data_IF_038167141320
#
_entry.id   IF_038167141320
#
_cell.length_a   1.000
_cell.length_b   1.000
_cell.length_c   1.000
_cell.angle_alpha   90.00
_cell.angle_beta   90.00
_cell.angle_gamma   90.00
#
_symmetry.space_group_name_H-M   'P 1'
#
loop_
_entity.id
_entity.type
_entity.pdbx_description
1 polymer ?
#
# COMPACT_ATOMS: atom_id res chain seq x y z
N UNK A 1 -6.81 6.20 -22.51
CA UNK A 1 -7.95 5.98 -23.49
C UNK A 1 -8.69 7.18 -23.22
N UNK A 2 -9.02 8.35 -22.52
CA UNK A 2 -9.36 9.81 -22.82
C UNK A 2 -9.16 10.88 -24.10
N UNK A 3 -7.42 10.57 -24.35
CA UNK A 3 -6.90 11.17 -25.12
C UNK A 3 -6.97 10.75 -26.14
N UNK A 4 -6.90 9.37 -26.30
CA UNK A 4 -7.47 8.57 -27.86
C UNK A 4 -9.02 9.18 -28.27
N UNK A 5 -9.87 9.28 -27.13
CA UNK A 5 -11.28 9.23 -27.69
C UNK A 5 -11.45 10.97 -28.10
N UNK A 6 -11.04 11.95 -27.27
CA UNK A 6 -10.75 13.05 -27.67
C UNK A 6 -10.22 13.74 -28.78
N UNK A 7 -9.52 12.76 -29.22
CA UNK A 7 -8.51 13.11 -31.08
C UNK A 7 -9.75 12.39 -31.85
N UNK A 8 -10.04 11.18 -31.40
CA UNK A 8 -11.17 10.82 -32.73
C UNK A 8 -12.40 11.06 -32.77
N UNK A 9 -12.67 12.06 -31.93
CA UNK A 9 -13.97 12.89 -32.09
C UNK A 9 -14.12 14.06 -32.14
N UNK A 10 -13.23 14.68 -31.81
CA UNK A 10 -12.82 16.19 -33.04
C UNK A 10 -13.42 16.20 -34.20
N UNK A 11 -14.69 17.52 -34.49
CA UNK A 11 -14.61 17.83 -35.64
C UNK A 11 -14.23 19.14 -35.75
N UNK A 12 -14.28 19.36 -37.38
CA UNK A 12 -14.41 20.71 -37.89
C UNK A 12 -15.36 21.38 -37.32
N UNK A 13 -14.83 22.59 -36.91
CA UNK A 13 -15.75 23.87 -36.19
C UNK A 13 -16.65 24.45 -37.53
N UNK A 14 -15.36 24.86 -38.57
CA UNK A 14 -15.68 25.63 -39.77
C UNK A 14 -14.58 25.68 -40.75
N UNK A 15 -14.62 25.42 -41.93
CA UNK A 15 -13.92 25.50 -43.00
C UNK A 15 -13.10 27.02 -43.67
N UNK A 16 -11.97 26.84 -43.34
CA UNK A 16 -11.30 28.29 -43.39
C UNK A 16 -10.68 28.34 -44.55
N UNK A 17 -9.88 27.82 -45.44
CA UNK A 17 -9.84 27.73 -46.93
C UNK A 17 -9.30 26.12 -47.58
N UNK A 18 -9.86 26.18 -48.80
CA UNK A 18 -9.67 25.18 -49.29
C UNK A 18 -8.50 24.90 -50.77
N UNK A 19 -8.24 26.37 -50.78
CA UNK A 19 -6.88 26.75 -51.59
C UNK A 19 -5.72 26.17 -52.13
N UNK A 20 -4.93 25.73 -52.78
CA UNK A 20 -4.01 24.88 -53.55
C UNK A 20 -3.28 26.02 -53.87
N UNK A 21 -1.83 26.05 -53.33
CA UNK A 21 -1.43 25.54 -52.23
C UNK A 21 -2.14 26.85 -51.12
N UNK A 22 -2.69 26.52 -49.91
CA UNK A 22 -3.05 27.20 -48.70
C UNK A 22 -1.23 27.77 -48.56
N UNK A 23 -1.57 29.44 -47.63
CA UNK A 23 -0.27 30.08 -47.23
C UNK A 23 -0.68 29.26 -45.88
N UNK A 24 0.66 28.80 -45.02
CA UNK A 24 -0.07 27.95 -43.66
C UNK A 24 1.10 28.91 -42.68
N UNK A 25 1.62 30.18 -43.24
CA UNK A 25 2.14 31.21 -42.29
C UNK A 25 1.39 31.46 -41.78
N UNK A 26 -0.10 32.44 -41.97
CA UNK A 26 -1.15 33.23 -41.06
C UNK A 26 -1.58 32.17 -40.05
N UNK A 27 -1.85 31.29 -40.35
CA UNK A 27 -2.18 29.45 -39.60
C UNK A 27 -1.52 29.37 -38.59
N UNK A 28 -0.07 29.24 -38.48
CA UNK A 28 1.09 28.99 -37.92
C UNK A 28 1.18 27.75 -38.02
N UNK A 29 0.81 26.72 -39.60
CA UNK A 29 0.95 25.55 -39.54
C UNK A 29 2.02 25.29 -40.95
N UNK A 30 2.81 26.53 -40.63
CA UNK A 30 4.28 26.32 -41.34
C UNK A 30 4.91 25.75 -40.54
N UNK A 31 4.92 25.87 -39.21
CA UNK A 31 5.62 25.09 -38.00
C UNK A 31 4.70 25.32 -36.75
N UNK A 32 3.96 23.74 -37.37
CA UNK A 32 2.82 23.70 -36.66
C UNK A 32 3.53 23.61 -35.03
N UNK A 33 2.28 23.82 -33.77
CA UNK A 33 2.04 23.99 -32.76
C UNK A 33 2.70 22.69 -32.42
N UNK A 34 1.13 21.49 -32.86
CA UNK A 34 1.22 19.93 -32.63
C UNK A 34 1.25 19.36 -33.18
N UNK A 35 2.16 18.23 -34.07
CA UNK A 35 1.28 17.00 -34.76
C UNK A 35 1.31 16.02 -34.08
N UNK A 36 0.33 15.43 -34.58
CA UNK A 36 -0.35 14.05 -34.47
C UNK A 36 0.05 13.34 -35.57
N UNK A 37 0.48 12.23 -35.22
CA UNK A 37 0.54 10.49 -36.38
C UNK A 37 -0.03 9.83 -35.50
N UNK A 38 -1.26 9.54 -36.32
CA UNK A 38 -2.22 8.56 -35.99
C UNK A 38 -1.75 6.73 -36.66
N UNK A 39 -1.35 5.72 -36.46
CA UNK A 39 -1.48 4.36 -37.37
C UNK A 39 -1.95 3.22 -37.06
N UNK A 40 -2.88 2.60 -38.05
CA UNK A 40 -3.78 1.81 -37.59
C UNK A 40 -4.02 0.79 -38.87
N UNK A 41 -3.13 -0.45 -38.42
CA UNK A 41 -3.79 -1.04 -39.72
C UNK A 41 -2.75 -1.09 -41.34
N UNK A 42 -2.08 -0.57 -41.01
CA UNK A 42 -0.84 0.30 -41.95
C UNK A 42 -1.41 1.89 -42.64
N UNK A 43 -2.72 1.82 -42.34
CA UNK A 43 -3.46 3.27 -42.33
C UNK A 43 -2.42 3.96 -41.68
N UNK A 44 -1.86 5.34 -42.00
CA UNK A 44 -1.41 6.77 -41.14
C UNK A 44 -1.97 7.70 -41.57
N UNK A 45 -2.37 8.67 -40.83
CA UNK A 45 -3.31 9.77 -40.92
C UNK A 45 -2.18 10.64 -39.97
N UNK A 46 -2.03 11.42 -40.32
CA UNK A 46 -1.09 12.92 -39.83
C UNK A 46 -2.12 14.00 -39.62
N UNK A 47 -2.15 15.05 -38.54
CA UNK A 47 -2.93 16.07 -38.45
C UNK A 47 -1.84 17.35 -37.72
N UNK A 48 -1.84 18.55 -37.83
CA UNK A 48 -1.43 19.72 -38.18
C UNK A 48 -2.36 20.65 -37.02
N UNK A 49 -1.76 21.20 -35.93
CA UNK A 49 -2.74 22.49 -35.20
C UNK A 49 -1.66 23.14 -35.18
N UNK A 50 -1.78 24.39 -35.41
CA UNK A 50 -1.64 25.47 -35.87
C UNK A 50 -2.00 26.56 -34.45
N UNK A 51 -1.78 27.96 -34.61
CA UNK A 51 -1.81 28.80 -33.61
C UNK A 51 -3.54 28.77 -33.16
N UNK A 52 -4.21 29.84 -32.37
CA UNK A 52 -5.45 30.17 -32.22
C UNK A 52 -5.60 31.31 -33.07
N UNK A 53 -6.71 31.24 -33.76
CA UNK A 53 -6.88 32.67 -34.04
C UNK A 53 -7.18 33.87 -32.98
N UNK A 54 -6.80 35.16 -33.41
CA UNK A 54 -6.82 36.38 -32.22
C UNK A 54 -7.89 36.78 -31.70
N UNK A 55 -8.86 36.58 -32.76
CA UNK A 55 -10.18 36.94 -32.44
C UNK A 55 -11.15 36.14 -31.57
N UNK A 56 -10.69 34.79 -31.96
CA UNK A 56 -11.27 33.48 -30.99
C UNK A 56 -10.56 32.47 -30.81
N UNK A 57 -9.77 32.81 -29.37
CA UNK A 57 -9.19 31.91 -28.89
C UNK A 57 -9.27 30.22 -28.36
N UNK A 58 -10.80 30.10 -28.70
CA UNK A 58 -11.44 28.92 -28.35
C UNK A 58 -10.91 27.83 -29.40
N UNK A 59 -10.67 28.11 -30.20
CA UNK A 59 -10.60 27.45 -31.59
C UNK A 59 -9.08 26.94 -31.75
N UNK A 60 -8.65 26.31 -32.48
CA UNK A 60 -7.17 26.42 -33.18
C UNK A 60 -7.57 26.08 -34.49
N UNK A 61 -6.09 26.61 -35.34
CA UNK A 61 -6.30 25.68 -36.84
C UNK A 61 -5.87 24.76 -37.15
N UNK A 62 -6.19 23.85 -37.59
CA UNK A 62 -5.87 22.47 -38.15
C UNK A 62 -5.80 21.86 -39.60
N UNK A 63 -5.01 21.11 -39.71
CA UNK A 63 -5.03 20.10 -41.07
C UNK A 63 -4.21 18.69 -40.85
N UNK A 64 -5.65 18.20 -41.80
CA UNK A 64 -4.43 16.45 -42.31
C UNK A 64 -4.18 16.35 -43.25
N UNK A 65 -3.00 16.18 -43.29
CA UNK A 65 -1.98 15.84 -44.21
C UNK A 65 -2.10 15.36 -45.86
N UNK A 66 -3.43 14.63 -45.61
CA UNK A 66 -3.89 13.65 -46.50
C UNK A 66 -4.90 14.93 -47.50
N UNK A 67 -5.34 16.02 -47.08
CA UNK A 67 -6.18 16.83 -47.52
C UNK A 67 -5.32 18.56 -47.59
N UNK A 68 -6.12 19.38 -48.42
CA UNK A 68 -5.39 20.36 -48.37
C UNK A 68 -6.00 21.50 -47.83
N UNK A 69 -7.32 21.91 -47.27
CA UNK A 69 -8.21 22.04 -46.17
C UNK A 69 -7.41 22.90 -45.51
N UNK A 70 -7.81 23.76 -44.08
CA UNK A 70 -7.56 24.39 -43.15
C UNK A 70 -8.86 24.57 -42.14
N UNK A 71 -9.09 23.79 -41.41
CA UNK A 71 -10.20 23.63 -40.27
C UNK A 71 -10.03 24.87 -39.25
N UNK A 72 -11.19 25.07 -38.37
CA UNK A 72 -10.92 25.48 -37.12
C UNK A 72 -11.59 24.00 -36.26
N UNK A 73 -11.10 23.75 -35.28
CA UNK A 73 -10.98 22.83 -34.23
C UNK A 73 -11.33 23.60 -32.45
N UNK A 74 -11.75 22.80 -32.03
CA UNK A 74 -11.94 23.33 -30.23
C UNK A 74 -10.60 22.95 -30.03
N UNK A 75 -10.02 24.27 -29.38
CA UNK A 75 -8.92 24.43 -28.38
C UNK A 75 -8.37 23.14 -27.34
N UNK A 76 -9.80 23.00 -27.01
CA UNK A 76 -9.63 21.28 -26.48
C UNK A 76 -9.33 20.28 -26.55
N UNK A 77 -8.56 20.26 -28.08
CA UNK A 77 -8.20 18.75 -28.68
C UNK A 77 -6.27 19.31 -28.35
N UNK A 78 -5.92 20.53 -28.15
CA UNK A 78 -4.64 20.91 -28.14
C UNK A 78 -4.35 20.81 -26.87
N UNK A 79 -5.17 21.61 -25.91
CA UNK A 79 -5.00 21.17 -24.35
C UNK A 79 -4.62 19.44 -24.08
N UNK A 80 -5.45 18.47 -24.63
CA UNK A 80 -5.33 17.18 -24.19
C UNK A 80 -3.86 16.84 -24.83
N UNK A 81 -3.66 17.33 -26.05
CA UNK A 81 -1.88 16.98 -26.19
C UNK A 81 -0.94 17.21 -25.51
N UNK A 82 -1.49 18.43 -25.21
CA UNK A 82 -0.18 18.87 -24.12
C UNK A 82 0.25 18.39 -22.88
N UNK A 83 -0.86 17.23 -22.53
CA UNK A 83 -0.81 16.81 -20.92
C UNK A 83 0.82 15.50 -21.36
N UNK A 84 1.73 16.00 -20.26
CA UNK A 84 2.82 15.40 -20.42
C UNK A 84 3.16 13.91 -20.20
N UNK A 85 3.75 13.43 -21.34
CA UNK A 85 3.83 11.55 -21.09
C UNK A 85 3.85 11.07 -20.03
N UNK A 86 4.67 11.05 -18.90
CA UNK A 86 4.31 10.85 -17.70
C UNK A 86 3.34 10.72 -17.30
N UNK A 87 2.14 11.83 -17.71
CA UNK A 87 0.80 11.79 -17.16
C UNK A 87 0.29 10.48 -17.61
N UNK A 88 0.61 10.16 -18.83
CA UNK A 88 0.46 9.34 -20.12
C UNK A 88 0.64 8.04 -19.67
N UNK A 89 2.10 7.52 -18.78
CA UNK A 89 1.92 6.36 -18.38
C UNK A 89 1.44 5.82 -17.67
N UNK A 90 1.19 4.30 -17.42
CA UNK A 90 1.12 3.32 -16.85
C UNK A 90 1.17 3.75 -15.24
N UNK A 91 0.33 3.75 -14.24
CA UNK A 91 0.63 3.87 -12.63
C UNK A 91 1.30 2.53 -12.06
N UNK A 92 -0.10 1.69 -12.58
CA UNK A 92 0.34 0.41 -12.12
C UNK A 92 1.93 -0.06 -12.49
N UNK A 93 2.35 -0.55 -11.19
CA UNK A 93 3.73 -0.93 -11.82
C UNK A 93 3.89 -2.45 -12.65
N UNK A 94 2.98 -3.55 -11.62
CA UNK A 94 2.54 -4.80 -12.54
C UNK A 94 1.68 -5.22 -12.31
N UNK A 95 1.08 -5.76 -13.08
CA UNK A 95 -0.65 -6.09 -13.58
C UNK A 95 -0.45 -7.40 -13.58
N UNK A 96 -1.25 -8.50 -13.09
CA UNK A 96 -1.54 -10.13 -12.89
C UNK A 96 -2.85 -9.98 -12.01
N UNK A 97 -3.56 -11.24 -12.57
CA UNK A 97 -4.41 -12.05 -11.58
C UNK A 97 -4.27 -12.63 -10.23
N UNK A 98 -3.99 -12.05 -9.16
CA UNK A 98 -3.65 -12.60 -7.73
C UNK A 98 -4.30 -14.13 -7.80
N UNK A 99 -5.33 -14.38 -8.09
CA UNK A 99 -5.85 -16.09 -8.14
C UNK A 99 -5.03 -16.83 -8.80
N UNK A 100 -3.68 -16.37 -10.08
CA UNK A 100 -3.31 -16.83 -10.57
C UNK A 100 -2.18 -17.53 -9.69
N UNK A 101 -1.82 -17.15 -8.78
CA UNK A 101 -0.36 -17.17 -8.08
C UNK A 101 -0.64 -18.05 -7.28
N UNK A 102 0.16 -19.29 -7.21
CA UNK A 102 0.40 -20.78 -6.72
C UNK A 102 1.97 -20.60 -5.37
N UNK A 103 2.63 -19.71 -6.35
CA UNK A 103 4.56 -19.85 -5.69
C UNK A 103 4.68 -18.51 -5.51
N UNK A 104 5.35 -17.57 -4.13
CA UNK A 104 5.86 -16.51 -4.22
C UNK A 104 7.04 -17.01 -3.58
N UNK A 105 8.38 -16.52 -4.70
CA UNK A 105 9.46 -16.27 -3.74
C UNK A 105 9.91 -14.98 -3.51
N UNK A 106 10.31 -15.02 -2.04
CA UNK A 106 10.95 -13.78 -1.52
C UNK A 106 12.48 -13.45 -1.37
N UNK A 107 13.16 -12.87 -1.94
CA UNK A 107 14.76 -12.63 -1.48
C UNK A 107 14.79 -11.43 -0.85
N UNK A 108 14.90 -11.56 0.58
CA UNK A 108 14.85 -10.63 1.62
C UNK A 108 16.43 -11.00 2.53
N UNK A 109 16.60 -10.16 3.47
CA UNK A 109 17.56 -10.51 4.86
C UNK A 109 16.97 -11.98 5.11
N UNK A 110 15.46 -12.32 5.30
CA UNK A 110 15.25 -13.44 5.89
C UNK A 110 14.41 -14.52 4.69
N UNK A 111 14.97 -14.79 3.45
CA UNK A 111 14.92 -15.43 2.65
C UNK A 111 13.41 -16.63 3.03
N UNK A 112 12.23 -17.00 1.95
CA UNK A 112 11.35 -17.64 2.57
C UNK A 112 10.79 -17.92 0.75
N UNK A 113 9.84 -19.05 0.92
CA UNK A 113 8.74 -19.00 -0.25
C UNK A 113 7.58 -19.31 0.34
N UNK A 114 6.60 -18.90 -0.03
CA UNK A 114 5.12 -19.18 0.10
C UNK A 114 4.41 -19.92 -1.14
N UNK A 115 4.02 -20.86 -0.99
CA UNK A 115 3.54 -21.82 -1.83
C UNK A 115 2.02 -22.13 -1.27
N UNK A 116 1.28 -22.26 -2.30
CA UNK A 116 -0.15 -22.87 -2.77
C UNK A 116 0.00 -24.55 -2.32
N UNK A 117 -0.84 -24.85 -1.32
CA UNK A 117 -1.22 -26.42 -1.61
C UNK A 117 -2.35 -27.42 -0.79
N UNK A 118 -2.31 -28.52 -0.89
CA UNK A 118 -3.98 -28.74 -0.40
C UNK A 118 -4.10 -28.44 0.69
N UNK A 119 -3.74 -28.25 1.61
CA UNK A 119 -3.88 -28.19 3.04
C UNK A 119 -3.65 -26.12 3.11
N UNK A 120 -3.68 -25.30 2.27
CA UNK A 120 -3.51 -23.93 2.06
C UNK A 120 -2.32 -23.57 1.80
N UNK A 121 -2.64 -22.49 2.49
CA UNK A 121 -1.05 -21.41 1.94
C UNK A 121 0.08 -21.88 3.25
N UNK A 122 1.77 -22.39 2.46
CA UNK A 122 2.20 -22.51 3.71
C UNK A 122 3.31 -21.20 3.29
N UNK A 123 3.92 -20.45 4.14
CA UNK A 123 5.40 -19.65 4.27
C UNK A 123 6.33 -20.28 4.82
N UNK A 124 7.45 -20.65 4.12
CA UNK A 124 8.42 -21.70 4.62
C UNK A 124 8.04 -23.14 4.73
N UNK A 125 8.09 -23.57 6.27
CA UNK A 125 7.82 -24.75 6.45
C UNK A 125 6.44 -24.76 7.10
N UNK A 126 5.86 -23.31 7.57
CA UNK A 126 4.52 -23.05 8.27
C UNK A 126 3.38 -22.80 7.69
N UNK A 127 2.18 -22.95 8.37
CA UNK A 127 1.18 -22.47 7.79
C UNK A 127 0.85 -20.86 7.55
N UNK A 128 0.90 -20.45 6.24
CA UNK A 128 0.69 -19.20 6.21
C UNK A 128 -1.59 -18.80 6.55
N UNK A 129 -1.81 -17.67 6.81
CA UNK A 129 -3.07 -17.17 6.85
C UNK A 129 -3.60 -16.27 5.66
N UNK A 130 -4.25 -17.43 4.93
CA UNK A 130 -4.61 -16.95 3.60
C UNK A 130 -5.35 -15.73 3.30
N UNK A 131 -5.68 -15.32 4.18
CA UNK A 131 -6.47 -13.75 4.24
C UNK A 131 -5.09 -12.83 4.07
N UNK A 132 -4.25 -12.72 4.48
CA UNK A 132 -2.71 -12.32 4.20
C UNK A 132 -1.98 -12.55 3.30
N UNK A 133 -1.97 -13.61 2.40
CA UNK A 133 -1.25 -13.56 1.30
C UNK A 133 -2.28 -13.14 0.81
N UNK A 134 -3.88 -13.59 0.13
CA UNK A 134 -4.53 -12.25 -0.48
C UNK A 134 -4.48 -10.89 -0.44
N UNK A 135 -4.50 -10.66 0.83
CA UNK A 135 -3.85 -8.95 1.30
C UNK A 135 -2.87 -8.48 0.42
N UNK A 136 -1.77 -9.22 0.32
CA UNK A 136 -0.04 -9.09 0.28
C UNK A 136 -0.32 -9.07 -1.61
N UNK A 137 -0.94 -10.37 -2.17
CA UNK A 137 -0.96 -10.57 -3.80
C UNK A 137 -2.15 -9.37 -4.07
N UNK A 138 -2.95 -8.95 -3.47
CA UNK A 138 -3.97 -7.39 -3.75
C UNK A 138 -2.70 -6.25 -4.18
N UNK A 139 -2.03 -6.10 -2.61
CA UNK A 139 -1.43 -4.95 -2.47
C UNK A 139 -0.44 -4.73 -3.34
N UNK A 140 0.57 -6.60 -4.06
CA UNK A 140 1.34 -6.30 -4.92
C UNK A 140 0.50 -6.04 -6.67
N UNK A 141 -0.23 -6.42 -6.79
CA UNK A 141 -1.33 -6.28 -8.55
C UNK A 141 -1.40 -4.85 -8.00
N UNK A 142 -1.76 -4.06 -7.17
CA UNK A 142 -2.49 -2.87 -6.90
C UNK A 142 -1.11 -1.81 -6.79
N UNK A 143 -0.10 -1.86 -6.72
CA UNK A 143 1.08 -1.59 -6.42
C UNK A 143 1.34 -0.10 -7.57
N UNK A 144 1.27 1.47 -6.88
CA UNK A 144 0.97 2.64 -7.85
C UNK A 144 2.45 3.28 -7.82
N UNK A 145 3.41 3.42 -8.76
CA UNK A 145 4.37 4.29 -9.39
C UNK A 145 4.04 5.62 -8.33
N UNK A 146 4.45 5.82 -7.65
CA UNK A 146 4.39 7.81 -7.78
C UNK A 146 5.72 8.60 -7.93
N UNK A 147 6.53 7.65 -8.51
CA UNK A 147 7.23 8.98 -9.69
C UNK A 147 8.44 7.57 -10.51
N UNK A 148 8.84 7.89 -11.64
CA UNK A 148 9.19 7.78 -12.74
C UNK A 148 10.56 8.17 -12.73
N UNK A 149 11.75 7.17 -11.85
CA UNK A 149 12.87 7.68 -11.54
C UNK A 149 13.80 7.64 -12.95
N UNK A 150 14.02 6.52 -13.74
CA UNK A 150 14.78 6.54 -15.10
C UNK A 150 14.28 5.36 -15.93
N UNK A 151 14.27 5.80 -16.92
CA UNK A 151 13.33 4.56 -18.00
C UNK A 151 14.57 3.52 -18.42
N UNK A 152 16.18 4.27 -18.40
CA UNK A 152 17.39 3.09 -19.00
C UNK A 152 18.61 3.06 -17.64
N UNK A 153 18.23 2.38 -16.80
CA UNK A 153 19.27 2.07 -16.20
C UNK A 153 20.30 1.53 -16.02
N UNK A 154 21.37 1.55 -15.76
CA UNK A 154 22.63 1.22 -15.92
C UNK A 154 22.40 -0.04 -14.32
N UNK A 155 23.86 -0.66 -14.36
CA UNK A 155 23.93 -1.53 -13.24
C UNK A 155 24.06 -0.74 -11.79
N UNK A 156 25.31 0.03 -12.64
CA UNK A 156 25.24 1.15 -11.37
C UNK A 156 24.30 2.07 -10.61
N UNK A 157 23.17 2.61 -11.56
CA UNK A 157 21.97 3.03 -11.29
C UNK A 157 21.47 2.25 -10.10
N UNK A 158 21.03 0.38 -10.34
CA UNK A 158 20.55 0.12 -9.95
C UNK A 158 21.10 -0.46 -8.28
N UNK A 159 22.77 -0.24 -8.43
CA UNK A 159 23.52 -0.45 -7.10
C UNK A 159 22.97 1.24 -6.21
N UNK A 160 23.33 2.11 -7.06
CA UNK A 160 22.21 3.48 -6.26
C UNK A 160 21.30 3.46 -5.73
N UNK A 161 20.35 3.06 -5.92
CA UNK A 161 19.02 2.64 -5.94
C UNK A 161 18.49 1.61 -4.94
N UNK A 162 19.67 0.82 -4.53
CA UNK A 162 19.55 -0.79 -3.78
C UNK A 162 18.74 -1.72 -4.50
N UNK A 163 18.74 -1.80 -5.53
CA UNK A 163 17.88 -2.40 -6.61
C UNK A 163 18.42 -3.94 -7.14
N UNK A 164 20.00 -3.71 -6.97
CA UNK A 164 21.27 -4.54 -7.25
C UNK A 164 22.21 -4.82 -6.03
N UNK A 165 22.35 -6.01 -4.74
CA UNK A 165 20.86 -6.41 -4.89
C UNK A 165 19.88 -6.00 -4.57
N UNK A 166 19.17 -6.20 -4.57
CA UNK A 166 17.25 -5.65 -4.21
C UNK A 166 17.16 -6.20 -2.49
N UNK A 167 17.00 -5.15 -1.80
CA UNK A 167 16.58 -5.39 -0.63
C UNK A 167 15.36 -6.39 -0.15
N UNK A 168 14.13 -5.87 -1.44
CA UNK A 168 13.06 -7.22 -1.11
C UNK A 168 13.32 -7.62 -2.45
N UNK A 169 13.02 -8.88 -3.00
CA UNK A 169 12.47 -9.23 -4.13
C UNK A 169 11.40 -10.43 -4.27
N UNK A 170 10.76 -9.99 -4.89
CA UNK A 170 9.56 -11.24 -5.44
C UNK A 170 9.34 -11.71 -6.81
N UNK A 171 9.08 -13.11 -6.16
CA UNK A 171 8.92 -13.64 -8.00
C UNK A 171 7.65 -14.79 -7.32
N UNK A 172 6.96 -14.26 -8.43
CA UNK A 172 5.79 -14.75 -8.61
C UNK A 172 5.08 -15.65 -9.89
N UNK A 173 4.71 -16.84 -9.00
CA UNK A 173 4.62 -18.15 -10.22
C UNK A 173 3.25 -19.31 -10.43
N UNK A 174 2.66 -19.18 -11.38
CA UNK A 174 1.78 -19.94 -11.17
C UNK A 174 2.56 -21.75 -11.95
N UNK A 175 1.67 -22.58 -11.03
CA UNK A 175 1.32 -24.15 -10.99
C UNK A 175 1.08 -24.56 -12.54
N UNK A 176 1.33 -25.37 -13.35
CA UNK A 176 0.65 -26.02 -14.72
C UNK A 176 0.59 -27.25 -14.50
N UNK A 177 -0.46 -28.19 -14.34
CA UNK A 177 -0.67 -29.65 -14.15
C UNK A 177 -0.91 -30.09 -15.22
N UNK A 178 -0.45 -31.15 -15.44
CA UNK A 178 -0.39 -32.14 -16.98
C UNK A 178 0.23 -31.08 -18.42
N UNK A 179 1.21 -30.19 -18.08
CA UNK A 179 2.10 -29.09 -19.13
C UNK A 179 3.53 -30.33 -19.89
N UNK A 180 3.28 -30.26 -20.44
CA UNK A 180 4.44 -30.86 -21.78
C UNK A 180 6.10 -30.04 -21.50
N UNK A 181 5.84 -28.97 -21.00
CA UNK A 181 7.16 -28.10 -20.57
C UNK A 181 7.11 -27.74 -19.00
N UNK A 182 7.64 -26.39 -19.06
CA UNK A 182 8.15 -25.74 -17.75
C UNK A 182 6.67 -25.66 -16.74
N UNK A 183 6.68 -26.72 -15.72
CA UNK A 183 5.47 -26.78 -14.66
C UNK A 183 5.16 -24.79 -13.97
N UNK A 184 6.19 -24.59 -13.39
CA UNK A 184 6.45 -23.70 -12.92
C UNK A 184 6.54 -22.26 -13.68
N UNK A 185 5.41 -21.75 -13.76
CA UNK A 185 5.48 -20.37 -15.19
C UNK A 185 5.46 -19.10 -14.84
N UNK A 186 6.37 -18.65 -14.88
CA UNK A 186 7.10 -16.99 -14.05
C UNK A 186 5.71 -16.09 -14.59
N UNK A 187 5.38 -14.89 -13.50
CA UNK A 187 4.13 -14.00 -13.61
C UNK A 187 4.72 -12.54 -13.52
N UNK A 188 5.89 -12.72 -12.63
CA UNK A 188 5.82 -10.96 -12.05
C UNK A 188 7.37 -11.68 -11.74
N UNK A 189 8.41 -10.63 -11.89
CA UNK A 189 9.66 -10.31 -10.51
C UNK A 189 9.96 -9.21 -10.52
N UNK A 190 9.93 -8.75 -9.32
CA UNK A 190 9.84 -7.15 -8.59
C UNK A 190 11.13 -6.90 -7.61
N UNK A 191 12.03 -6.06 -7.70
CA UNK A 191 12.86 -5.81 -6.62
C UNK A 191 12.69 -4.11 -5.95
N UNK A 192 12.49 -4.26 -5.05
CA UNK A 192 12.44 -2.96 -3.72
C UNK A 192 13.33 -2.60 -3.35
N UNK A 193 13.59 -1.49 -3.33
CA UNK A 193 15.42 -1.34 -2.86
C UNK A 193 15.42 0.04 -1.76
N UNK A 194 16.14 0.79 -0.85
CA UNK A 194 16.16 1.40 0.38
C UNK A 194 16.76 2.49 0.38
N UNK A 195 16.88 3.03 -0.44
CA UNK A 195 17.32 4.17 -0.93
C UNK A 195 16.23 4.97 -0.70
N UNK A 196 15.46 4.68 -0.03
CA UNK A 196 13.77 5.26 0.55
C UNK A 196 14.49 6.48 1.27
N UNK A 197 13.89 7.92 1.09
CA UNK A 197 13.82 8.95 1.68
C UNK A 197 12.38 8.64 2.67
N UNK A 198 12.19 9.53 3.19
CA UNK A 198 10.89 9.54 4.10
C UNK A 198 9.48 9.60 2.98
N UNK A 199 10.25 9.86 1.49
CA UNK A 199 8.96 9.82 0.75
C UNK A 199 8.76 8.40 0.22
N UNK A 200 9.23 7.53 0.06
CA UNK A 200 9.10 6.30 -0.86
C UNK A 200 10.11 5.72 -0.71
N UNK A 201 10.16 3.89 -1.56
CA UNK A 201 11.04 3.20 -1.86
C UNK A 201 11.53 2.94 -3.24
N UNK A 202 12.20 2.67 -3.78
CA UNK A 202 12.69 2.26 -4.80
C UNK A 202 12.36 1.45 -5.81
N UNK A 203 11.75 0.51 -6.57
CA UNK A 203 11.07 -0.48 -7.70
C UNK A 203 12.05 -0.66 -8.67
N UNK A 204 11.64 -1.87 -9.22
CA UNK A 204 12.10 -2.42 -10.36
C UNK A 204 11.37 -3.93 -11.11
N UNK A 205 10.74 -3.82 -12.21
CA UNK A 205 10.48 -4.72 -12.66
C UNK A 205 11.28 -5.37 -13.33
N UNK A 206 11.95 -6.78 -13.45
CA UNK A 206 13.04 -7.45 -14.11
C UNK A 206 12.95 -7.95 -15.40
N UNK A 207 11.52 -7.31 -16.28
CA UNK A 207 11.40 -7.47 -17.37
C UNK A 207 12.07 -6.06 -18.85
N UNK A 208 12.54 -5.17 -17.57
CA UNK A 208 12.25 -3.96 -18.52
C UNK A 208 13.82 -2.65 -17.57
N UNK A 209 14.71 -2.46 -18.07
CA UNK A 209 15.47 -1.60 -17.69
C UNK A 209 15.15 -0.07 -16.62
N UNK A 210 14.16 -0.17 -16.42
CA UNK A 210 13.76 1.19 -15.47
C UNK A 210 13.38 1.45 -14.02
N UNK A 211 13.73 2.39 -13.60
CA UNK A 211 13.57 2.47 -12.27
C UNK A 211 12.19 3.24 -11.67
N UNK A 212 11.68 2.81 -10.89
CA UNK A 212 10.27 3.88 -10.28
C UNK A 212 10.34 4.07 -8.80
N UNK A 213 9.67 4.86 -8.07
CA UNK A 213 9.40 5.15 -6.94
C UNK A 213 8.36 4.73 -6.63
N UNK A 214 7.95 4.09 -5.31
CA UNK A 214 6.65 3.45 -4.54
C UNK A 214 6.59 4.58 -3.28
N UNK A 215 5.00 4.40 -2.92
CA UNK A 215 4.94 5.03 -0.89
C UNK A 215 5.59 4.73 -0.49
N UNK A 216 5.92 5.34 0.72
CA UNK A 216 6.45 4.91 2.19
C UNK A 216 5.70 3.60 2.94
N UNK A 217 4.07 3.90 2.58
CA UNK A 217 2.96 3.19 2.96
C UNK A 217 2.87 2.03 1.73
N UNK A 218 2.96 1.67 1.16
CA UNK A 218 3.18 0.38 0.42
C UNK A 218 4.50 0.09 0.22
N UNK A 219 5.31 -0.06 0.44
CA UNK A 219 6.85 -0.41 0.88
C UNK A 219 6.60 -1.04 2.22
N UNK A 220 6.14 -0.37 3.32
CA UNK A 220 6.01 -0.81 4.58
C UNK A 220 4.94 -1.79 4.68
N UNK A 221 4.22 -2.26 3.89
CA UNK A 221 3.01 -3.11 3.84
C UNK A 221 3.48 -4.39 2.76
N UNK A 222 5.10 -4.85 1.99
CA UNK A 222 5.45 -5.66 1.61
C UNK A 222 5.92 -6.29 2.81
N UNK A 223 5.38 -7.90 3.17
CA UNK A 223 6.32 -8.95 3.91
C UNK A 223 7.64 -8.76 3.55
N UNK A 224 8.74 -9.12 4.00
CA UNK A 224 9.94 -9.29 4.08
C UNK A 224 10.21 -11.02 4.68
N UNK A 225 9.38 -11.72 5.91
CA UNK A 225 9.91 -12.47 6.29
C UNK A 225 8.62 -13.68 6.49
N UNK A 226 9.00 -14.85 6.75
CA UNK A 226 7.51 -15.65 6.68
C UNK A 226 6.45 -16.04 8.26
N UNK A 227 6.86 -15.22 9.01
CA UNK A 227 6.58 -15.43 10.25
C UNK A 227 5.52 -13.96 10.10
N UNK A 228 5.87 -13.09 9.21
CA UNK A 228 4.63 -11.92 9.14
C UNK A 228 3.35 -12.47 8.38
N UNK A 229 3.20 -13.66 8.07
CA UNK A 229 2.14 -14.13 6.94
C UNK A 229 1.62 -15.22 7.78
N UNK A 230 1.90 -15.58 9.37
CA UNK A 230 1.02 -16.50 10.23
C UNK A 230 0.01 -15.73 10.93
N UNK A 231 -1.16 -16.54 11.59
CA UNK A 231 -2.09 -16.06 12.01
C UNK A 231 -1.68 -14.56 12.87
N UNK A 232 -2.56 -13.68 12.42
CA UNK A 232 -2.39 -12.38 13.29
C UNK A 232 -3.01 -12.30 14.94
N UNK A 233 -3.81 -13.46 15.53
CA UNK A 233 -4.65 -13.62 16.54
C UNK A 233 -3.55 -13.76 17.54
N UNK A 234 -3.54 -12.59 18.48
CA UNK A 234 -2.39 -12.30 19.77
C UNK A 234 -3.03 -13.26 20.80
N UNK A 235 -4.38 -12.77 21.29
CA UNK A 235 -5.37 -13.78 22.29
C UNK A 235 -6.29 -14.44 21.89
N UNK A 236 -6.88 -14.78 22.67
CA UNK A 236 -8.32 -15.82 22.11
C UNK A 236 -8.75 -16.35 23.78
N UNK A 237 -9.50 -15.94 24.10
CA UNK A 237 -10.18 -15.44 25.53
C UNK A 237 -12.11 -15.44 25.32
N UNK A 238 -12.62 -15.87 26.12
CA UNK A 238 -14.22 -15.09 26.20
C UNK A 238 -14.23 -14.30 27.47
N UNK A 239 -14.69 -13.32 27.22
CA UNK A 239 -15.45 -12.14 28.37
C UNK A 239 -15.36 -12.87 29.25
N UNK A 240 -16.09 -14.12 29.57
CA UNK A 240 -16.32 -14.84 30.85
C UNK A 240 -15.24 -15.09 31.30
N UNK A 241 -13.66 -15.42 30.95
CA UNK A 241 -12.83 -15.98 31.37
C UNK A 241 -11.62 -14.75 31.89
N UNK A 242 -12.69 -13.23 31.48
CA UNK A 242 -11.72 -12.11 31.88
C UNK A 242 -11.96 -11.95 33.59
N UNK A 243 -10.59 -12.01 34.46
CA UNK A 243 -11.15 -11.30 35.44
C UNK A 243 -10.11 -9.79 35.92
N UNK A 244 -9.65 -9.55 35.04
CA UNK A 244 -9.02 -8.34 35.63
C UNK A 244 -8.06 -7.69 34.79
N UNK A 245 -8.22 -6.31 33.97
CA UNK A 245 -7.55 -5.79 33.18
C UNK A 245 -6.81 -4.30 34.01
N UNK A 246 -5.16 -4.94 33.98
CA UNK A 246 -4.34 -3.57 34.34
C UNK A 246 -3.55 -2.84 33.74
N UNK A 247 -3.20 -1.63 33.28
CA UNK A 247 -2.31 -0.68 32.65
C UNK A 247 -1.78 -0.03 34.06
N UNK A 248 -0.19 -0.54 33.79
CA UNK A 248 0.67 0.14 34.37
C UNK A 248 1.70 1.12 33.74
N UNK A 249 2.16 2.10 33.81
CA UNK A 249 2.58 3.38 32.93
C UNK A 249 3.26 4.39 33.85
N UNK A 250 4.98 4.14 34.39
CA UNK A 250 5.62 4.91 35.22
C UNK A 250 4.99 4.49 36.45
N UNK A 251 4.92 5.47 37.14
CA UNK A 251 4.41 4.85 38.65
C UNK A 251 2.33 4.86 38.69
N UNK A 252 1.84 4.94 37.43
CA UNK A 252 0.26 5.39 37.65
C UNK A 252 -0.09 3.87 37.23
N UNK A 253 -1.05 3.07 37.86
CA UNK A 253 -1.03 1.64 37.96
C UNK A 253 -3.14 2.34 37.92
N UNK A 254 -3.87 1.91 36.68
CA UNK A 254 -5.00 1.58 36.65
C UNK A 254 -5.19 0.45 36.59
N UNK A 255 -6.38 -0.15 37.31
CA UNK A 255 -6.80 -1.73 37.46
C UNK A 255 -8.15 -1.56 37.42
N UNK A 256 -8.92 -2.58 36.50
CA UNK A 256 -10.26 -2.58 36.95
C UNK A 256 -10.58 -4.49 37.19
N UNK A 257 -11.81 -5.10 37.82
CA UNK A 257 -11.96 -6.41 38.18
C UNK A 257 -13.67 -6.49 37.53
N UNK A 258 -13.48 -7.78 37.38
CA UNK A 258 -14.99 -8.49 36.90
C UNK A 258 -14.80 -9.12 37.92
N UNK A 259 -16.26 -8.74 38.69
CA UNK A 259 -16.99 -9.45 40.22
C UNK A 259 -17.57 -10.75 39.59
N UNK A 260 -17.91 -11.61 40.50
CA UNK A 260 -18.69 -12.80 40.08
C UNK A 260 -20.17 -12.82 39.73
N UNK A 261 -20.60 -11.47 40.44
CA UNK A 261 -22.03 -10.88 39.80
C UNK A 261 -21.74 -10.62 38.27
N UNK A 262 -20.84 -10.48 37.99
CA UNK A 262 -20.50 -9.79 36.46
C UNK A 262 -20.14 -8.30 36.25
N UNK A 263 -20.50 -7.58 37.37
CA UNK A 263 -20.17 -5.87 37.66
C UNK A 263 -18.50 -6.09 37.16
N UNK A 264 -18.75 -4.95 36.63
CA UNK A 264 -17.26 -4.25 36.59
C UNK A 264 -16.55 -3.08 37.48
N UNK A 265 -15.84 -3.72 38.26
CA UNK A 265 -15.45 -2.09 39.16
C UNK A 265 -14.08 -1.61 38.76
N UNK A 266 -14.10 -0.01 38.85
CA UNK A 266 -12.61 0.37 39.11
C UNK A 266 -11.88 0.00 40.23
N UNK A 267 -10.69 -0.71 40.64
CA UNK A 267 -10.23 -0.90 42.16
C UNK A 267 -9.16 -0.03 42.41
N UNK A 268 -7.86 0.91 41.27
CA UNK A 268 -6.92 1.47 41.48
C UNK A 268 -7.07 2.34 40.19
N UNK A 269 -6.51 3.58 40.52
CA UNK A 269 -6.50 4.55 39.62
C UNK A 269 -7.46 5.60 38.92
N UNK A 270 -8.69 5.41 39.62
CA UNK A 270 -10.09 5.99 39.05
C UNK A 270 -10.75 7.05 39.58
N UNK A 271 -10.90 8.28 39.55
CA UNK A 271 -11.33 9.01 40.54
C UNK A 271 -12.78 9.10 40.46
N UNK A 272 -13.51 8.71 38.99
CA UNK A 272 -15.07 8.37 39.07
C UNK A 272 -14.92 7.02 38.59
N UNK A 273 -16.80 6.40 38.98
CA UNK A 273 -16.95 5.34 38.44
C UNK A 273 -16.34 4.70 37.08
N UNK A 274 -16.04 3.34 36.58
CA UNK A 274 -15.59 3.21 35.53
C UNK A 274 -17.07 2.85 34.53
N UNK A 275 -16.65 3.20 33.16
CA UNK A 275 -17.71 2.51 32.42
C UNK A 275 -17.92 1.31 32.02
N UNK A 276 -19.17 0.47 32.55
CA UNK A 276 -19.09 -0.87 32.22
C UNK A 276 -19.87 -1.48 31.17
N UNK A 277 -20.16 -0.95 29.90
CA UNK A 277 -20.38 -1.28 28.92
C UNK A 277 -19.51 -0.96 28.21
N UNK A 278 -18.52 0.19 28.13
CA UNK A 278 -17.38 -0.04 27.84
C UNK A 278 -16.29 -1.07 27.67
N UNK A 279 -15.88 -1.25 29.03
CA UNK A 279 -15.76 -2.59 29.57
C UNK A 279 -15.98 -3.88 29.43
N UNK A 280 -17.19 -4.17 29.11
CA UNK A 280 -17.59 -5.20 28.68
C UNK A 280 -17.48 -5.08 26.99
N UNK A 281 -17.14 -4.18 26.18
CA UNK A 281 -17.41 -4.36 24.74
C UNK A 281 -15.58 -3.94 24.89
N UNK A 282 -14.67 -3.59 25.54
CA UNK A 282 -13.26 -3.91 26.07
C UNK A 282 -12.95 -5.15 26.01
N UNK A 283 -13.29 -6.07 26.61
CA UNK A 283 -13.03 -7.29 27.11
C UNK A 283 -13.72 -8.41 25.93
N UNK A 284 -14.25 -8.11 25.15
CA UNK A 284 -14.66 -8.65 24.22
C UNK A 284 -13.86 -8.83 23.11
N UNK A 285 -13.50 -7.34 22.97
CA UNK A 285 -12.33 -7.13 21.64
C UNK A 285 -10.93 -7.58 21.93
N UNK A 286 -10.61 -7.58 23.13
CA UNK A 286 -9.42 -8.09 23.73
C UNK A 286 -9.39 -9.73 23.56
N UNK A 287 -10.16 -10.48 23.60
CA UNK A 287 -10.77 -11.33 23.69
C UNK A 287 -9.86 -11.80 22.53
N UNK A 288 -10.29 -11.56 21.59
CA UNK A 288 -10.13 -11.31 19.81
C UNK A 288 -9.08 -10.76 19.26
N UNK A 289 -8.23 -10.50 20.13
CA UNK A 289 -7.10 -9.65 19.53
C UNK A 289 -6.41 -9.93 18.36
N UNK A 290 -6.52 -8.86 17.63
CA UNK A 290 -5.58 -9.79 16.29
C UNK A 290 -4.86 -8.27 16.13
N UNK A 291 -3.57 -8.23 15.19
CA UNK A 291 -2.13 -7.69 14.85
C UNK A 291 -3.33 -6.91 13.92
N UNK A 292 -2.78 -5.61 13.73
CA UNK A 292 -2.58 -5.03 11.99
C UNK A 292 -1.88 -5.60 11.25
N UNK A 293 -0.66 -5.77 11.51
CA UNK A 293 0.50 -6.44 11.03
C UNK A 293 1.55 -6.79 11.95
N UNK A 294 2.10 -7.63 11.64
CA UNK A 294 3.61 -8.47 12.40
C UNK A 294 4.74 -7.55 12.13
N UNK A 295 5.49 -6.82 12.81
CA UNK A 295 6.50 -5.86 12.70
C UNK A 295 7.80 -6.37 12.73
N UNK A 296 8.52 -7.16 13.58
CA UNK A 296 9.43 -7.08 13.82
C UNK A 296 9.65 -7.94 15.08
N UNK A 297 10.67 -8.98 14.92
CA UNK A 297 10.76 -9.99 16.13
C UNK A 297 12.28 -10.34 16.71
N UNK A 298 12.80 -10.54 17.68
CA UNK A 298 13.91 -10.32 18.87
C UNK A 298 13.94 -9.49 19.39
N UNK A 299 15.37 -9.87 20.62
CA UNK A 299 15.11 -8.79 21.14
C UNK A 299 15.82 -7.79 20.53
N UNK A 300 15.99 -7.37 19.86
CA UNK A 300 16.89 -6.03 19.20
C UNK A 300 15.28 -5.16 18.95
N UNK A 301 14.23 -5.41 18.67
CA UNK A 301 13.26 -5.28 18.39
C UNK A 301 12.86 -4.07 19.47
N UNK A 302 13.02 -4.24 20.51
CA UNK A 302 12.38 -3.40 21.83
C UNK A 302 13.16 -1.86 21.38
N UNK A 303 14.44 -1.55 21.36
CA UNK A 303 15.03 -0.37 21.25
C UNK A 303 14.56 0.15 19.66
N UNK A 304 13.97 -0.36 18.73
CA UNK A 304 13.77 0.09 16.92
C UNK A 304 12.76 0.58 17.30
N UNK A 305 12.07 0.50 18.16
CA UNK A 305 10.31 0.52 17.88
C UNK A 305 9.85 1.28 19.03
N UNK A 306 10.76 1.56 20.07
CA UNK A 306 10.31 3.00 20.66
C UNK A 306 10.06 2.18 22.31
N UNK A 307 10.42 1.29 22.44
CA UNK A 307 9.99 0.27 23.71
C UNK A 307 11.28 1.00 25.04
N UNK A 308 10.79 1.53 26.08
CA UNK A 308 12.05 1.60 27.25
C UNK A 308 11.21 0.83 28.42
N UNK A 309 12.08 1.30 29.72
CA UNK A 309 12.07 0.95 30.88
C UNK A 309 10.69 1.40 31.11
N UNK A 310 10.19 2.58 30.74
CA UNK A 310 8.63 3.35 31.27
C UNK A 310 7.56 3.15 30.30
N UNK A 311 8.07 1.73 29.25
CA UNK A 311 6.55 1.67 28.44
C UNK A 311 5.40 0.93 29.28
N UNK A 312 4.50 1.39 28.66
CA UNK A 312 2.51 0.95 29.13
C UNK A 312 2.76 -0.16 29.42
N UNK A 313 2.79 -1.01 30.10
CA UNK A 313 1.98 -2.42 29.77
C UNK A 313 0.83 -3.01 30.68
N UNK A 314 0.13 -3.13 29.51
CA UNK A 314 -0.99 -3.81 29.60
C UNK A 314 -1.39 -5.55 29.83
N UNK A 315 -1.81 -5.41 31.07
CA UNK A 315 -2.17 -7.08 31.43
C UNK A 315 -3.07 -7.66 31.85
N UNK A 316 -3.83 -8.93 31.11
CA UNK A 316 -4.88 -9.08 31.80
C UNK A 316 -4.93 -10.78 32.41
N UNK A 317 -5.62 -10.65 33.75
CA UNK A 317 -5.55 -12.10 34.30
C UNK A 317 -6.83 -12.54 33.76
N UNK A 318 -6.78 -13.84 33.17
CA UNK A 318 -7.62 -15.05 32.76
C UNK A 318 -8.39 -16.31 34.34
N UNK A 319 -9.36 -16.39 34.49
CA UNK A 319 -9.84 -17.39 35.16
C UNK A 319 -10.09 -18.15 34.31
N UNK A 320 -10.11 -19.42 35.37
CA UNK A 320 -10.80 -20.86 34.77
C UNK A 320 -10.17 -22.11 34.42
N UNK A 321 -9.78 -23.17 33.77
CA UNK A 321 -9.32 -24.15 34.15
C UNK A 321 -7.79 -24.03 33.82
N UNK A 322 -7.10 -23.03 33.62
CA UNK A 322 -5.59 -22.79 33.44
C UNK A 322 -5.66 -21.34 33.85
N UNK A 323 -5.57 -20.50 34.86
CA UNK A 323 -5.31 -19.28 35.15
C UNK A 323 -3.83 -18.86 34.61
N UNK A 324 -4.20 -17.84 33.55
CA UNK A 324 -3.04 -17.11 33.09
C UNK A 324 -2.96 -15.54 32.83
N UNK A 325 -1.90 -15.08 32.75
CA UNK A 325 -1.77 -13.38 32.29
C UNK A 325 -1.75 -13.51 31.46
N UNK A 326 -1.66 -12.67 30.28
CA UNK A 326 -1.13 -12.23 29.12
C UNK A 326 -0.96 -11.06 29.21
N UNK A 327 0.18 -10.17 28.44
CA UNK A 327 0.03 -8.84 28.69
C UNK A 327 1.04 -8.49 27.50
N UNK A 328 0.60 -7.49 27.22
CA UNK A 328 1.69 -6.54 25.85
C UNK A 328 2.40 -5.47 26.59
N UNK A 329 3.15 -4.36 25.93
CA UNK A 329 3.62 -3.18 26.29
C UNK A 329 3.61 -2.34 25.20
N UNK A 330 3.86 -1.27 25.31
CA UNK A 330 3.19 0.09 24.08
C UNK A 330 4.60 0.42 24.01
N UNK A 331 4.76 1.24 22.62
CA UNK A 331 6.07 1.73 22.32
C UNK A 331 5.75 2.67 21.15
N UNK A 332 6.68 3.42 20.36
CA UNK A 332 6.48 4.60 19.50
C UNK A 332 5.43 3.93 18.51
N UNK A 333 4.65 4.82 17.41
CA UNK A 333 3.87 5.13 16.81
C UNK A 333 4.67 4.71 15.19
N UNK A 334 3.54 3.91 14.61
CA UNK A 334 4.02 3.19 13.12
C UNK A 334 4.11 4.34 11.91
N UNK A 335 4.47 4.29 11.07
CA UNK A 335 3.96 5.53 9.80
C UNK A 335 2.29 5.94 9.67
N UNK A 336 1.68 4.34 9.65
CA UNK A 336 0.19 4.46 9.55
C UNK A 336 -0.28 5.09 11.17
N UNK A 337 0.96 5.92 11.75
CA UNK A 337 -0.14 6.36 13.28
C UNK A 337 -0.66 5.75 14.43
N UNK A 338 -0.44 4.43 13.92
CA UNK A 338 -1.01 2.59 14.83
C UNK A 338 0.19 2.83 16.02
N UNK A 339 -0.38 2.49 17.47
CA UNK A 339 0.55 2.66 18.95
C UNK A 339 1.58 0.84 18.35
N UNK A 340 2.92 0.79 18.45
CA UNK A 340 3.48 -0.01 18.47
C UNK A 340 3.22 -0.99 19.61
N UNK A 341 2.40 -2.42 19.75
CA UNK A 341 2.62 -3.48 20.54
C UNK A 341 3.73 -4.47 20.72
N UNK A 342 4.38 -5.14 21.65
CA UNK A 342 5.16 -5.89 21.73
C UNK A 342 4.42 -7.13 22.81
N UNK A 343 4.46 -8.06 22.33
CA UNK A 343 3.86 -9.33 22.68
C UNK A 343 5.31 -10.96 22.79
N UNK A 344 5.48 -11.62 23.49
CA UNK A 344 5.86 -12.91 22.94
C UNK A 344 4.98 -13.77 22.06
N UNK A 345 5.62 -14.07 20.89
CA UNK A 345 4.68 -15.45 19.82
C UNK A 345 6.46 -16.16 19.76
N UNK A 346 5.77 -17.46 20.00
CA UNK A 346 6.89 -18.52 19.52
C UNK A 346 8.29 -18.71 20.85
N UNK A 347 8.14 -18.26 22.23
CA UNK A 347 9.19 -17.61 22.45
C UNK A 347 10.13 -16.47 22.66
N UNK A 348 9.49 -15.41 21.56
CA UNK A 348 10.44 -14.77 21.00
C UNK A 348 9.11 -12.94 21.06
N UNK A 349 10.02 -12.15 21.87
CA UNK A 349 9.71 -10.95 21.69
C UNK A 349 9.41 -10.10 19.96
N UNK A 350 7.91 -10.15 19.71
CA UNK A 350 7.31 -9.75 18.94
C UNK A 350 6.76 -8.38 19.05
N UNK A 351 7.36 -7.97 17.66
CA UNK A 351 6.38 -6.48 17.82
C UNK A 351 5.67 -5.57 16.72
N UNK A 352 4.17 -5.54 16.95
CA UNK A 352 3.00 -5.75 15.83
C UNK A 352 2.20 -4.25 16.22
N UNK A 353 1.46 -4.04 15.26
CA UNK A 353 0.68 -2.58 15.17
C UNK A 353 -0.39 -2.95 15.68
N UNK A 354 -0.94 -2.38 16.71
CA UNK A 354 -2.19 -2.69 17.37
C UNK A 354 -3.22 -2.07 16.85
N UNK A 355 -4.37 -2.20 16.62
CA UNK A 355 -5.20 -2.04 16.33
C UNK A 355 -6.03 -0.66 16.87
N UNK A 356 -6.43 0.07 15.81
CA UNK A 356 -6.78 1.56 16.47
C UNK A 356 -7.99 1.91 16.98
N UNK A 357 -8.66 1.08 16.75
CA UNK A 357 -10.35 1.24 17.19
C UNK A 357 -10.27 0.45 18.59
N UNK A 358 -9.42 -0.30 18.84
CA UNK A 358 -9.25 -1.39 20.06
C UNK A 358 -8.52 -0.26 20.99
N UNK A 359 -7.26 0.22 20.37
CA UNK A 359 -7.04 1.47 21.36
C UNK A 359 -7.89 2.88 21.60
N UNK A 360 -9.02 2.96 21.04
CA UNK A 360 -9.73 4.46 21.49
C UNK A 360 -10.73 3.42 22.50
N UNK A 361 -11.17 2.35 22.14
CA UNK A 361 -11.59 1.88 23.51
C UNK A 361 -11.26 1.51 24.61
N UNK A 362 -9.54 1.34 24.64
CA UNK A 362 -8.98 1.48 25.65
C UNK A 362 -8.81 2.79 26.61
N UNK A 363 -8.80 4.34 25.24
CA UNK A 363 -9.11 5.43 25.78
C UNK A 363 -10.66 5.42 26.95
N UNK A 364 -11.80 5.32 26.10
CA UNK A 364 -12.67 5.20 26.54
C UNK A 364 -12.98 4.65 27.73
N UNK A 365 -12.55 3.77 27.82
CA UNK A 365 -12.55 2.89 29.32
C UNK A 365 -11.04 3.56 30.24
N UNK A 366 -10.77 4.78 29.96
CA UNK A 366 -9.61 5.28 30.87
C UNK A 366 -8.55 4.46 31.04
N UNK A 367 -8.07 3.18 30.50
CA UNK A 367 -7.23 2.59 30.27
C UNK A 367 -6.08 2.21 29.20
N UNK A 368 -6.25 3.23 28.15
CA UNK A 368 -5.26 3.43 27.63
C UNK A 368 -3.95 4.56 27.76
N UNK A 369 -2.62 4.08 27.10
CA UNK A 369 -1.23 4.80 28.04
C UNK A 369 -1.62 6.26 27.49
N UNK A 370 -0.95 7.70 28.25
CA UNK A 370 -0.96 9.01 28.45
C UNK A 370 -0.14 9.32 26.97
N UNK A 371 1.12 8.68 26.56
CA UNK A 371 1.55 9.19 25.99
C UNK A 371 1.48 9.20 24.52
N UNK A 372 0.12 8.35 24.26
CA UNK A 372 0.17 7.87 22.94
C UNK A 372 -1.36 8.76 22.67
N UNK A 373 -1.64 9.83 22.85
CA UNK A 373 -2.57 11.31 22.97
C UNK A 373 -2.74 10.88 20.74
N UNK A 374 -3.44 10.27 20.61
CA UNK A 374 -3.55 9.68 18.82
C UNK A 374 -5.10 10.83 18.82
N UNK A 375 -4.69 12.63 18.45
CA UNK A 375 -5.94 12.99 18.04
C UNK A 375 -6.47 12.18 16.86
N UNK A 376 -7.77 12.39 16.80
CA UNK A 376 -8.31 11.85 15.23
C UNK A 376 -7.53 12.55 14.05
N UNK A 377 -7.19 11.70 12.96
CA UNK A 377 -6.79 12.32 11.56
C UNK A 377 -7.74 12.96 11.04
N UNK A 378 -7.49 14.43 11.08
CA UNK A 378 -8.50 15.38 10.39
C UNK A 378 -9.26 15.05 9.03
N UNK A 379 -10.41 14.65 8.70
CA UNK A 379 -11.21 14.07 7.70
C UNK A 379 -10.81 15.04 6.55
N UNK A 380 -9.43 14.26 5.55
CA UNK A 380 -8.68 14.91 4.49
C UNK A 380 -10.49 15.28 3.75
N UNK A 381 -10.37 16.81 3.72
CA UNK A 381 -11.55 16.92 2.58
C UNK A 381 -11.66 16.64 1.01
#
# INVERSE_FOLDING_TARGET
QQLLNKIQTARALEFVTDEQPADLEPYGLQAPEFEVTLTSGGAVQQIQLGRAPTNDPSRVYARLLAHSNIVLVPKSVVDVLATPYVELRERQLVAFAPELVDIIEVGSAEPFVARQGAGGWLAGDAPADPVLIAQWLNTLSQLQVVGFVKDVVTDFDFMLYGLEPAQRQYTLRTVVTNAAGPTNILIARLGVGTNATSEGAFARRYDEDSAYAISAVDYSRLPWAAWQLRDHRVWSFTTNQLARITIIQNDNVREVLRQPNGEWIGVKGFERAVNPFALEELAFKLGALNVVAWIARGDDARAKFGFTTNSARLSIELHGEKPQTLSLEFGGLSPLRLPYALTTVDGQPTVFEFPWQLYIDLQIANLAPAEVNLRLPKAVP
#
